data_IF_565415516334
#
_entry.id   IF_565415516334
#
_cell.length_a   1.000
_cell.length_b   1.000
_cell.length_c   1.000
_cell.angle_alpha   90.00
_cell.angle_beta   90.00
_cell.angle_gamma   90.00
#
_symmetry.space_group_name_H-M   'P 1'
#
loop_
_entity.id
_entity.type
_entity.pdbx_description
1 polymer ?
#
# COMPACT_ATOMS: atom_id res chain seq x y z
N UNK A 1 -11.04 21.28 25.62
CA UNK A 1 -10.09 20.50 25.83
C UNK A 1 -9.46 20.41 24.00
N UNK A 2 -9.02 20.70 23.38
CA UNK A 2 -8.39 21.19 22.17
C UNK A 2 -7.68 19.60 22.08
N UNK A 3 -8.46 18.63 21.13
CA UNK A 3 -8.27 17.72 20.15
C UNK A 3 -6.76 18.23 19.50
N UNK A 4 -5.84 17.78 19.24
CA UNK A 4 -4.46 18.05 18.90
C UNK A 4 -3.90 16.76 18.20
N UNK A 5 -3.50 16.58 17.23
CA UNK A 5 -2.49 15.26 16.40
C UNK A 5 -3.74 14.36 15.90
N UNK A 6 -3.62 14.60 14.11
CA UNK A 6 -2.59 14.65 13.53
C UNK A 6 -3.35 13.97 11.52
N UNK A 7 -2.54 14.21 10.95
CA UNK A 7 -2.81 15.18 9.18
C UNK A 7 -3.93 14.28 8.65
N UNK A 8 -5.30 14.23 8.02
CA UNK A 8 -5.82 13.60 6.95
C UNK A 8 -5.12 14.11 5.93
N UNK A 9 -4.21 12.88 5.63
CA UNK A 9 -3.46 13.47 3.98
C UNK A 9 -5.16 13.01 3.42
N UNK A 10 -5.47 14.52 3.28
CA UNK A 10 -6.48 14.61 2.01
C UNK A 10 -6.38 14.33 0.64
N UNK A 11 -5.48 13.82 0.08
CA UNK A 11 -5.09 13.49 -1.42
C UNK A 11 -5.44 11.90 -1.98
N UNK A 12 -5.82 11.28 -0.72
CA UNK A 12 -6.78 9.90 -1.52
C UNK A 12 -8.31 9.81 -0.79
N UNK A 13 -9.44 9.20 -1.61
CA UNK A 13 -10.58 8.77 -1.17
C UNK A 13 -9.94 7.38 -1.02
N UNK A 14 -9.79 6.98 0.41
CA UNK A 14 -9.98 5.02 0.45
C UNK A 14 -10.82 4.48 1.54
N UNK A 15 -10.98 3.17 1.62
CA UNK A 15 -11.89 2.67 2.21
C UNK A 15 -11.05 1.32 2.64
N UNK A 16 -10.99 0.98 3.72
CA UNK A 16 -10.44 -0.07 4.49
C UNK A 16 -11.20 -0.81 5.25
N UNK A 17 -11.11 -2.25 5.10
CA UNK A 17 -11.36 -3.47 6.87
C UNK A 17 -10.33 -4.11 6.75
N UNK A 18 -10.54 -4.30 8.41
CA UNK A 18 -9.86 -4.78 9.14
C UNK A 18 -10.37 -6.43 9.50
N UNK A 19 -9.38 -7.54 9.00
CA UNK A 19 -10.44 -8.69 9.21
C UNK A 19 -8.96 -9.34 10.61
N UNK A 20 -9.87 -9.44 11.86
CA UNK A 20 -8.83 -9.86 12.75
C UNK A 20 -9.47 -12.02 13.28
N UNK A 21 -8.03 -12.85 12.89
CA UNK A 21 -8.22 -14.27 12.62
C UNK A 21 -7.27 -14.29 14.69
N UNK A 22 -7.31 -15.62 14.82
CA UNK A 22 -6.28 -15.79 15.77
C UNK A 22 -5.03 -16.48 14.68
N UNK A 23 -3.87 -15.48 15.17
CA UNK A 23 -2.79 -15.71 14.54
C UNK A 23 -2.68 -14.82 13.06
N UNK A 24 -3.70 -14.21 12.80
CA UNK A 24 -3.92 -14.14 11.31
C UNK A 24 -4.43 -12.37 11.44
N UNK A 25 -3.48 -11.15 10.94
CA UNK A 25 -4.71 -9.89 10.83
C UNK A 25 -4.37 -9.93 9.76
N UNK A 26 -5.41 -9.50 8.74
CA UNK A 26 -4.87 -8.64 7.17
C UNK A 26 -6.30 -7.35 7.03
N UNK A 27 -5.38 -6.61 6.34
CA UNK A 27 -5.90 -5.37 6.20
C UNK A 27 -6.13 -5.02 4.59
N UNK A 28 -7.70 -5.03 4.06
CA UNK A 28 -7.73 -4.72 2.74
C UNK A 28 -8.17 -3.11 2.68
N UNK A 29 -7.84 -2.74 1.29
CA UNK A 29 -7.97 -1.43 1.35
C UNK A 29 -8.33 -1.20 -0.51
N UNK A 30 -9.17 -0.50 -0.73
CA UNK A 30 -9.27 -0.12 -1.67
C UNK A 30 -9.12 1.78 -1.90
N UNK A 31 -7.93 2.62 -2.62
CA UNK A 31 -8.25 3.81 -3.54
C UNK A 31 -9.26 3.87 -4.46
N UNK A 32 -10.36 5.17 -4.35
CA UNK A 32 -11.31 5.55 -4.86
C UNK A 32 -10.89 6.66 -6.07
N UNK A 33 -10.16 7.26 -5.57
CA UNK A 33 -9.55 8.17 -6.12
C UNK A 33 -7.94 9.12 -5.35
N UNK A 34 -7.18 9.31 -6.39
CA UNK A 34 -6.14 10.26 -5.84
C UNK A 34 -6.33 11.56 -6.99
N UNK A 35 -6.07 12.65 -5.75
CA UNK A 35 -5.84 14.10 -6.31
C UNK A 35 -4.69 14.23 -7.24
N UNK A 36 -3.21 13.72 -7.37
CA UNK A 36 -2.58 13.76 -7.76
C UNK A 36 -2.62 12.52 -9.20
N UNK A 37 -3.73 12.01 -9.18
CA UNK A 37 -3.94 11.17 -10.39
C UNK A 37 -2.78 10.20 -11.14
N UNK A 38 -2.24 9.78 -10.23
CA UNK A 38 -0.87 8.90 -10.20
C UNK A 38 -1.61 7.68 -9.91
N UNK A 39 -2.86 7.34 -9.63
CA UNK A 39 -3.25 6.18 -9.42
C UNK A 39 -4.88 6.45 -9.63
N UNK A 40 -5.70 6.05 -10.49
CA UNK A 40 -6.56 5.75 -10.96
C UNK A 40 -7.92 5.10 -9.72
N UNK A 41 -7.25 3.79 -9.56
CA UNK A 41 -7.58 2.72 -8.52
C UNK A 41 -6.78 2.19 -7.95
N UNK A 42 -6.59 1.70 -6.21
CA UNK A 42 -5.69 0.69 -6.00
C UNK A 42 -6.33 -0.01 -5.13
N UNK A 43 -6.11 -1.71 -5.44
CA UNK A 43 -6.47 -2.64 -4.43
C UNK A 43 -5.87 -3.51 -3.67
N UNK A 44 -6.00 -3.74 -2.35
CA UNK A 44 -4.73 -4.38 -1.84
C UNK A 44 -5.10 -5.04 -0.75
N UNK A 45 -4.38 -6.10 -0.12
CA UNK A 45 -3.90 -6.61 1.32
C UNK A 45 -2.89 -6.55 1.94
N UNK A 46 -2.97 -6.54 3.14
CA UNK A 46 -1.43 -6.47 3.88
C UNK A 46 -2.13 -7.96 4.80
N UNK A 47 -1.71 -9.09 4.83
CA UNK A 47 -1.76 -9.96 5.68
C UNK A 47 -0.02 -9.94 6.64
N UNK A 48 -0.68 -10.23 7.96
CA UNK A 48 0.30 -10.40 9.29
C UNK A 48 0.08 -11.51 10.11
N UNK A 49 0.89 -12.89 9.53
CA UNK A 49 0.39 -13.83 10.12
C UNK A 49 2.21 -14.68 10.62
N UNK A 50 1.31 -14.94 11.70
CA UNK A 50 2.31 -16.03 12.97
C UNK A 50 2.47 -17.16 12.16
N UNK A 51 3.67 -17.46 11.70
CA UNK A 51 4.33 -18.48 11.22
C UNK A 51 6.00 -19.24 12.01
N UNK A 52 5.49 -20.00 12.71
CA UNK A 52 6.78 -20.30 13.14
C UNK A 52 7.63 -19.76 13.81
N UNK A 53 6.87 -18.99 14.83
CA UNK A 53 7.67 -18.19 15.95
C UNK A 53 8.22 -16.51 15.02
N UNK A 54 7.71 -16.48 13.84
CA UNK A 54 8.06 -15.54 12.92
C UNK A 54 6.82 -14.63 12.54
N UNK A 55 7.14 -13.35 12.25
CA UNK A 55 5.76 -13.03 11.54
C UNK A 55 6.13 -13.05 10.06
N UNK A 56 5.29 -13.63 9.14
CA UNK A 56 5.09 -13.70 7.64
C UNK A 56 4.17 -12.46 7.37
N UNK A 57 4.46 -11.20 6.41
CA UNK A 57 4.00 -10.57 6.13
C UNK A 57 3.64 -10.96 4.97
N UNK A 58 2.38 -10.80 4.23
CA UNK A 58 2.09 -11.16 2.79
C UNK A 58 1.22 -9.78 2.31
N UNK A 59 2.38 -9.31 1.29
CA UNK A 59 1.32 -8.36 0.40
C UNK A 59 0.67 -8.49 -0.91
N UNK A 60 -0.28 -7.70 -1.09
CA UNK A 60 -0.57 -7.77 -2.38
C UNK A 60 -1.22 -6.78 -2.94
N UNK A 61 -1.25 -6.01 -4.06
CA UNK A 61 -1.65 -4.81 -4.77
C UNK A 61 -1.96 -5.09 -6.22
N UNK A 62 -3.10 -4.47 -6.41
CA UNK A 62 -3.36 -4.64 -7.36
C UNK A 62 -3.63 -2.63 -8.27
N UNK A 63 -2.74 -2.09 -8.93
CA UNK A 63 -3.29 -1.12 -9.52
C UNK A 63 -3.15 -0.58 -10.98
N UNK A 64 -4.47 -0.01 -10.74
CA UNK A 64 -5.02 1.00 -12.20
C UNK A 64 -4.16 2.22 -12.25
N UNK A 65 -2.73 2.33 -13.27
CA UNK A 65 -1.92 3.45 -12.90
C UNK A 65 -2.71 4.41 -14.32
N UNK A 66 -2.51 5.56 -13.95
CA UNK A 66 -2.81 6.42 -14.78
C UNK A 66 -2.07 7.54 -15.26
N UNK A 67 -2.08 7.66 -16.57
CA UNK A 67 -0.81 8.26 -17.27
C UNK A 67 -1.19 9.84 -17.58
N UNK A 68 -0.43 10.77 -17.11
CA UNK A 68 -0.33 11.70 -17.11
C UNK A 68 -1.88 12.97 -16.26
N UNK A 69 -1.07 13.87 -15.46
CA UNK A 69 -2.18 14.70 -15.37
C UNK A 69 -3.15 15.57 -16.09
N UNK A 70 -2.76 15.54 -17.15
CA UNK A 70 -3.48 16.03 -18.58
C UNK A 70 -4.63 15.11 -19.39
N UNK A 71 -3.94 13.97 -19.53
CA UNK A 71 -4.98 13.07 -20.61
C UNK A 71 -5.04 11.50 -19.05
N UNK A 72 -6.56 11.40 -18.36
CA UNK A 72 -6.89 10.15 -17.68
C UNK A 72 -6.59 8.66 -19.24
N UNK A 73 -5.71 8.09 -19.36
CA UNK A 73 -5.83 6.85 -20.22
C UNK A 73 -4.95 6.21 -19.21
N UNK A 74 -5.66 4.64 -18.61
CA UNK A 74 -5.24 3.89 -18.27
C UNK A 74 -3.82 3.35 -19.12
N UNK A 75 -2.94 3.10 -18.47
CA UNK A 75 -1.77 3.09 -18.51
C UNK A 75 -1.64 1.45 -19.11
N UNK A 76 -1.59 0.91 -19.98
CA UNK A 76 -1.37 -0.75 -20.29
C UNK A 76 -0.21 -1.44 -19.38
N UNK A 77 -1.06 -2.85 -19.39
CA UNK A 77 -0.08 -3.39 -18.58
C UNK A 77 1.47 -4.21 -18.78
N UNK A 78 2.20 -2.86 -19.18
CA UNK A 78 3.57 -3.61 -20.19
C UNK A 78 4.49 -3.87 -18.98
N UNK A 79 4.58 -5.25 -19.51
CA UNK A 79 5.80 -6.00 -18.82
C UNK A 79 7.04 -5.15 -17.75
N UNK A 80 7.31 -4.07 -18.80
CA UNK A 80 8.63 -3.44 -18.46
C UNK A 80 8.49 -2.53 -17.07
N UNK A 81 6.86 -1.73 -17.20
CA UNK A 81 6.30 -1.37 -16.72
C UNK A 81 6.28 -1.87 -14.68
N UNK A 82 5.95 -3.26 -15.04
CA UNK A 82 5.56 -4.37 -13.86
C UNK A 82 7.00 -4.64 -13.39
N UNK A 83 7.91 -4.81 -14.10
CA UNK A 83 9.26 -5.63 -13.55
C UNK A 83 9.89 -3.85 -12.95
N UNK A 84 9.51 -2.65 -12.68
CA UNK A 84 10.31 -1.70 -12.47
C UNK A 84 9.42 -1.43 -11.24
N UNK A 85 7.61 -1.15 -11.10
CA UNK A 85 7.35 -1.30 -9.92
C UNK A 85 7.45 -2.43 -8.82
N UNK A 86 7.72 -3.77 -9.43
CA UNK A 86 8.78 -4.79 -8.39
C UNK A 86 9.70 -4.49 -7.56
N UNK A 87 10.38 -3.74 -8.72
CA UNK A 87 11.95 -3.50 -8.12
C UNK A 87 11.95 -2.43 -6.89
N UNK A 88 10.72 -1.29 -7.10
CA UNK A 88 10.91 -0.23 -6.55
C UNK A 88 10.20 -0.66 -5.03
N UNK A 89 9.39 -1.73 -5.06
CA UNK A 89 8.55 -2.35 -3.96
C UNK A 89 9.77 -3.63 -3.21
N UNK A 90 10.41 -3.75 -3.73
CA UNK A 90 11.82 -5.03 -3.23
C UNK A 90 12.63 -4.16 -2.38
N UNK A 91 12.85 -2.99 -2.83
CA UNK A 91 13.49 -2.26 -2.10
C UNK A 91 13.35 -1.38 -1.10
N UNK A 92 12.07 -1.12 -1.03
CA UNK A 92 11.51 -0.58 -0.16
C UNK A 92 11.03 -1.51 1.04
N UNK A 93 10.80 -3.02 0.69
CA UNK A 93 10.87 -4.24 1.75
C UNK A 93 12.33 -3.90 2.45
N UNK A 94 13.14 -4.29 1.69
CA UNK A 94 14.62 -3.96 2.21
C UNK A 94 14.96 -2.69 3.21
N UNK A 95 14.79 -1.73 3.15
CA UNK A 95 14.69 -0.82 3.72
C UNK A 95 13.78 -1.15 5.00
N UNK A 96 12.76 -1.53 4.77
CA UNK A 96 12.04 -1.88 6.22
C UNK A 96 12.71 -3.00 7.69
N UNK A 97 13.68 -3.93 6.76
CA UNK A 97 14.36 -5.11 6.74
C UNK A 97 15.35 -4.55 8.17
N UNK A 98 16.10 -3.26 7.37
CA UNK A 98 17.10 -2.52 7.66
C UNK A 98 17.09 -1.76 8.78
N UNK A 99 15.91 -1.22 8.92
CA UNK A 99 15.17 -0.03 10.20
C UNK A 99 15.87 -0.76 11.59
N UNK A 100 17.23 -0.27 12.00
CA UNK A 100 17.12 -1.18 13.57
C UNK A 100 15.59 -0.21 14.16
N UNK A 101 14.91 -1.02 14.84
CA UNK A 101 13.73 -0.85 16.03
C UNK A 101 14.78 0.45 17.08
N UNK A 102 14.19 1.79 16.74
CA UNK A 102 14.55 3.53 17.50
C UNK A 102 14.72 2.72 18.78
N UNK A 103 15.82 2.59 19.68
CA UNK A 103 15.38 2.78 21.07
C UNK A 103 14.26 4.02 21.56
N UNK A 104 13.14 3.32 22.18
CA UNK A 104 12.39 3.92 22.95
C UNK A 104 13.13 4.63 23.78
#
# INVERSE_FOLDING_TARGET
MILKGVPFNMDMTKAEIIEYEEGKITVYWRVFASENKSTLSDVGSVTFAKQEGKTAVIFRSAHQLGSNPIFECPMPNFPILQKEIMRTFLKHLESYQTRPEGNS
#
